data_IF_794043147827
#
_entry.id   IF_794043147827
#
_cell.length_a   1.000
_cell.length_b   1.000
_cell.length_c   1.000
_cell.angle_alpha   90.00
_cell.angle_beta   90.00
_cell.angle_gamma   90.00
#
_symmetry.space_group_name_H-M   'P 1'
#
loop_
_entity.id
_entity.type
_entity.pdbx_description
1 polymer ?
#
# COMPACT_ATOMS: atom_id res chain seq x y z
N UNK A 1 -7.02 18.04 17.62
CA UNK A 1 -6.33 17.33 16.37
C UNK A 1 -7.26 16.83 15.79
N UNK A 2 -7.50 16.83 14.21
CA UNK A 2 -8.88 15.54 13.60
C UNK A 2 -8.43 14.49 13.96
N UNK A 3 -9.46 13.18 14.26
CA UNK A 3 -9.06 11.83 14.41
C UNK A 3 -8.67 11.56 13.34
N UNK A 4 -8.88 11.82 11.84
CA UNK A 4 -8.29 11.53 10.64
C UNK A 4 -6.83 11.52 11.34
N UNK A 5 -5.88 12.33 11.81
CA UNK A 5 -4.17 12.15 11.97
C UNK A 5 -4.06 11.81 13.05
N UNK A 6 -4.39 11.45 14.05
CA UNK A 6 -4.20 11.04 15.17
C UNK A 6 -3.93 9.69 14.96
N UNK A 7 -1.92 9.44 15.52
CA UNK A 7 -1.37 8.24 15.26
C UNK A 7 -2.64 7.16 16.28
N UNK A 8 -2.59 7.82 17.52
CA UNK A 8 -3.26 6.60 17.82
C UNK A 8 -4.32 5.74 17.84
N UNK A 9 -5.27 6.75 17.48
CA UNK A 9 -6.78 6.32 16.86
C UNK A 9 -6.75 5.53 16.00
N UNK A 10 -5.82 5.96 14.69
CA UNK A 10 -5.63 5.73 13.06
C UNK A 10 -5.00 3.96 13.60
N UNK A 11 -4.20 3.43 15.03
CA UNK A 11 -3.48 2.38 14.78
C UNK A 11 -4.52 1.55 15.98
N UNK A 12 -5.15 2.11 16.83
CA UNK A 12 -5.85 1.23 18.09
C UNK A 12 -7.31 1.00 17.96
N UNK A 13 -8.01 1.91 16.88
CA UNK A 13 -9.58 1.93 15.94
C UNK A 13 -9.56 1.70 14.60
N UNK A 14 -8.97 2.59 13.90
CA UNK A 14 -9.62 2.70 12.83
C UNK A 14 -8.76 1.51 11.68
N UNK A 15 -7.58 1.67 12.28
CA UNK A 15 -6.55 0.41 11.21
C UNK A 15 -5.89 -0.26 12.23
N UNK A 16 -6.58 -0.68 13.34
CA UNK A 16 -6.41 -1.97 14.14
C UNK A 16 -6.11 -3.27 13.48
N UNK A 17 -7.11 -3.15 12.63
CA UNK A 17 -6.91 -4.45 11.77
C UNK A 17 -7.58 -3.96 10.12
N UNK A 18 -7.10 -4.51 8.64
CA UNK A 18 -7.99 -4.66 7.72
C UNK A 18 -9.31 -4.40 7.44
N UNK A 19 -10.30 -4.40 8.40
CA UNK A 19 -11.88 -4.91 8.30
C UNK A 19 -12.44 -3.56 7.77
N UNK A 20 -12.21 -2.58 8.30
CA UNK A 20 -13.11 -0.82 8.23
C UNK A 20 -11.95 -0.40 6.21
N UNK A 21 -11.06 -1.30 6.67
CA UNK A 21 -10.41 -0.21 5.04
C UNK A 21 -11.31 -1.45 4.00
N UNK A 22 -11.18 -3.07 4.44
CA UNK A 22 -11.68 -3.86 3.28
C UNK A 22 -12.91 -3.69 3.07
N UNK A 23 -14.12 -3.11 3.98
CA UNK A 23 -15.45 -3.05 4.03
C UNK A 23 -15.24 -1.97 2.97
N UNK A 24 -14.66 -0.63 2.78
CA UNK A 24 -14.69 0.23 1.75
C UNK A 24 -14.25 -0.07 0.32
N UNK A 25 -13.04 -0.98 0.12
CA UNK A 25 -12.86 -1.77 -1.08
C UNK A 25 -14.13 -2.67 -1.49
N UNK A 26 -14.84 -3.32 -0.88
CA UNK A 26 -15.84 -4.03 -1.31
C UNK A 26 -17.16 -3.67 -1.94
N UNK A 27 -17.04 -2.05 -1.35
CA UNK A 27 -18.48 -1.22 -1.98
C UNK A 27 -17.80 -1.20 -3.19
N UNK A 28 -16.24 -0.08 -3.39
CA UNK A 28 -16.04 -0.18 -4.89
C UNK A 28 -15.86 -1.56 -5.86
N UNK A 29 -15.18 -2.53 -5.23
CA UNK A 29 -15.43 -3.67 -5.89
C UNK A 29 -16.64 -3.91 -6.39
N UNK A 30 -17.79 -3.99 -5.88
CA UNK A 30 -19.43 -4.32 -6.15
C UNK A 30 -20.21 -3.35 -7.02
N UNK A 31 -19.67 -1.96 -6.72
CA UNK A 31 -20.42 -0.73 -7.51
C UNK A 31 -19.62 -0.11 -8.28
N UNK A 32 -18.26 -0.32 -8.58
CA UNK A 32 -17.40 0.28 -9.55
C UNK A 32 -18.05 0.51 -11.00
N UNK A 33 -18.17 1.27 -11.73
CA UNK A 33 -18.70 0.79 -13.28
C UNK A 33 -17.60 1.01 -14.25
N UNK A 34 -16.04 1.44 -13.74
CA UNK A 34 -15.30 1.64 -14.73
C UNK A 34 -14.55 0.11 -15.49
N UNK A 35 -14.67 -0.20 -16.24
CA UNK A 35 -14.34 -1.76 -17.07
C UNK A 35 -12.71 -1.65 -16.53
N UNK A 36 -12.05 -0.59 -16.66
CA UNK A 36 -10.30 -0.99 -16.56
C UNK A 36 -10.22 -1.20 -15.37
N UNK A 37 -10.57 -0.51 -14.02
CA UNK A 37 -10.57 -0.84 -12.92
C UNK A 37 -9.26 0.11 -12.70
N UNK A 38 -9.09 0.68 -11.10
CA UNK A 38 -7.96 1.57 -10.99
C UNK A 38 -6.95 1.26 -10.65
N UNK A 39 -6.49 -0.14 -10.04
CA UNK A 39 -5.41 -0.34 -9.96
C UNK A 39 -4.91 -0.45 -10.98
N UNK A 40 -5.38 -1.00 -12.04
CA UNK A 40 -4.70 -1.46 -13.41
C UNK A 40 -4.25 0.02 -13.98
N UNK A 41 -5.18 1.14 -13.47
CA UNK A 41 -4.53 2.56 -14.48
C UNK A 41 -3.27 2.98 -13.64
N UNK A 42 -3.33 2.81 -12.32
CA UNK A 42 -2.13 3.19 -11.39
C UNK A 42 -0.86 2.11 -11.71
N UNK A 43 -1.41 0.92 -12.12
CA UNK A 43 0.09 -0.13 -12.63
C UNK A 43 0.75 0.48 -13.78
N UNK A 44 -0.53 1.12 -14.68
CA UNK A 44 0.38 1.63 -16.17
C UNK A 44 1.42 2.56 -15.90
N UNK A 45 1.12 3.69 -15.02
CA UNK A 45 1.97 4.32 -14.68
C UNK A 45 3.13 4.50 -14.05
N UNK A 46 3.30 3.15 -13.95
CA UNK A 46 4.33 2.97 -13.10
C UNK A 46 5.23 1.71 -14.14
N UNK A 47 4.60 1.17 -14.84
CA UNK A 47 5.39 0.24 -16.49
C UNK A 47 6.53 1.07 -16.87
N UNK A 48 6.93 2.42 -16.89
CA UNK A 48 7.65 2.91 -16.86
C UNK A 48 8.92 2.79 -16.63
N UNK A 49 8.69 2.10 -15.26
CA UNK A 49 10.26 2.16 -14.55
C UNK A 49 11.12 1.06 -14.97
N UNK A 50 12.32 1.09 -14.32
CA UNK A 50 13.76 0.13 -14.95
C UNK A 50 12.94 -1.08 -14.75
N UNK A 51 13.79 -1.86 -15.27
CA UNK A 51 13.48 -3.29 -14.94
C UNK A 51 14.05 -4.16 -13.65
N UNK A 52 14.55 -3.29 -12.85
CA UNK A 52 15.00 -3.64 -11.58
C UNK A 52 14.96 -2.67 -10.47
N UNK A 53 13.61 -1.70 -10.61
CA UNK A 53 12.88 -0.74 -9.82
C UNK A 53 13.57 -0.95 -8.28
N UNK A 54 13.80 -0.32 -7.21
CA UNK A 54 13.24 -0.48 -6.23
C UNK A 54 12.30 0.76 -5.40
N UNK A 55 10.89 0.12 -5.14
CA UNK A 55 9.82 0.22 -4.91
C UNK A 55 9.06 0.85 -3.54
N UNK A 56 9.30 1.77 -2.76
CA UNK A 56 8.25 2.03 -1.93
C UNK A 56 6.97 2.43 -1.25
N UNK A 57 6.10 1.42 -0.92
CA UNK A 57 5.01 2.04 -0.45
C UNK A 57 4.59 2.25 0.57
N UNK A 58 4.13 3.74 0.64
CA UNK A 58 3.72 4.40 2.31
C UNK A 58 2.66 4.22 2.44
N UNK A 59 1.88 3.65 3.65
CA UNK A 59 0.84 3.20 4.00
C UNK A 59 -0.33 2.19 3.23
N UNK A 60 0.54 1.14 2.68
CA UNK A 60 0.29 0.14 1.69
C UNK A 60 -1.02 -0.65 1.94
N UNK A 61 -1.36 -0.22 3.28
CA UNK A 61 -3.21 -0.91 3.99
C UNK A 61 -3.41 -2.29 3.42
N UNK A 62 -3.88 -3.19 3.16
CA UNK A 62 -4.10 -4.64 2.98
C UNK A 62 -3.34 -5.19 1.60
N UNK A 63 -2.47 -3.70 1.15
CA UNK A 63 -1.83 -4.43 -0.04
C UNK A 63 -2.72 -4.99 -1.45
N UNK A 64 -3.88 -4.53 -1.03
CA UNK A 64 -4.89 -4.77 -2.27
C UNK A 64 -4.38 -4.55 -3.82
N UNK A 65 -3.71 -3.79 -4.06
CA UNK A 65 -3.37 -2.98 -5.00
C UNK A 65 -2.67 -4.43 -5.70
N UNK A 66 -1.93 -4.54 -4.87
CA UNK A 66 -0.44 -5.68 -5.26
C UNK A 66 -0.85 -6.75 -5.48
N UNK A 67 -1.72 -7.55 -5.01
CA UNK A 67 -3.23 -8.76 -5.31
C UNK A 67 -3.61 -8.56 -6.49
N UNK A 68 -4.16 -7.58 -6.76
CA UNK A 68 -4.77 -7.26 -7.84
C UNK A 68 -3.91 -6.99 -9.44
N UNK A 69 -2.72 -7.17 -9.49
CA UNK A 69 -1.67 -6.11 -10.27
C UNK A 69 -0.83 -8.15 -10.42
N UNK A 70 -0.39 -8.61 -9.47
CA UNK A 70 0.60 -9.44 -9.02
C UNK A 70 1.12 -10.43 -10.41
N UNK A 71 0.17 -10.70 -11.41
CA UNK A 71 1.10 -11.25 -12.35
C UNK A 71 1.19 -10.17 -13.52
N UNK A 72 1.39 -9.13 -13.77
CA UNK A 72 1.85 -7.90 -14.48
C UNK A 72 3.25 -7.49 -13.90
N UNK A 73 3.50 -7.63 -12.24
CA UNK A 73 4.58 -7.03 -11.83
C UNK A 73 5.96 -8.07 -12.13
N UNK A 74 6.96 -7.20 -12.79
CA UNK A 74 8.04 -7.80 -13.04
C UNK A 74 8.79 -8.50 -12.15
N UNK A 75 9.04 -9.81 -11.99
CA UNK A 75 9.92 -10.66 -11.07
C UNK A 75 11.53 -9.53 -10.71
N UNK A 76 11.70 -9.40 -11.58
CA UNK A 76 13.36 -8.13 -10.80
C UNK A 76 12.67 -7.01 -9.93
N UNK A 77 11.20 -6.76 -9.78
CA UNK A 77 11.39 -5.03 -9.17
C UNK A 77 11.23 -6.05 -7.40
N UNK A 78 12.10 -4.92 -6.69
CA UNK A 78 11.98 -5.20 -5.12
C UNK A 78 11.60 -4.08 -4.36
N UNK A 79 10.25 -4.40 -4.03
CA UNK A 79 9.16 -4.34 -3.88
C UNK A 79 8.70 -3.97 -1.95
N UNK A 80 9.29 -3.12 -1.60
CA UNK A 80 8.92 -2.51 0.11
C UNK A 80 7.62 -2.36 0.60
N UNK A 81 6.49 -3.43 1.02
CA UNK A 81 5.12 -2.16 1.96
C UNK A 81 5.42 -1.77 2.66
N UNK A 82 5.07 -0.64 3.39
CA UNK A 82 5.11 0.10 4.47
C UNK A 82 3.74 0.51 4.92
N UNK A 83 3.64 0.52 6.18
CA UNK A 83 2.59 0.94 7.26
C UNK A 83 3.00 1.51 8.63
N UNK A 84 2.53 2.15 8.80
CA UNK A 84 1.88 2.76 10.24
C UNK A 84 1.47 1.77 11.19
N UNK A 85 0.33 0.88 10.76
CA UNK A 85 -0.38 0.13 11.41
C UNK A 85 0.20 -1.71 10.89
N UNK A 86 0.73 -2.14 12.47
CA UNK A 86 0.97 -3.29 12.42
C UNK A 86 0.16 -4.28 12.29
N UNK A 87 -1.40 -4.07 12.13
CA UNK A 87 -2.40 -4.65 11.80
C UNK A 87 -2.48 -4.62 10.12
N UNK A 88 -2.27 -3.66 9.52
CA UNK A 88 -2.82 -3.65 8.16
C UNK A 88 -1.26 -4.29 7.60
N UNK A 89 -0.17 -4.36 8.07
CA UNK A 89 0.87 -5.21 7.65
C UNK A 89 0.89 -6.75 7.75
N UNK A 90 0.45 -7.09 8.76
CA UNK A 90 0.08 -8.48 8.71
C UNK A 90 -1.48 -8.64 7.87
N UNK A 91 -2.18 -8.04 7.50
CA UNK A 91 -3.26 -8.60 6.46
C UNK A 91 -2.57 -8.38 5.11
N UNK A 92 -1.99 -7.09 4.84
CA UNK A 92 -1.06 -7.01 3.74
C UNK A 92 -0.34 -8.13 3.18
N UNK A 93 0.47 -9.18 4.49
CA UNK A 93 1.12 -10.44 4.26
C UNK A 93 0.45 -11.43 3.70
N UNK A 94 -0.55 -11.36 4.46
CA UNK A 94 -1.54 -12.71 4.27
C UNK A 94 -2.32 -12.53 2.82
N UNK A 95 -2.67 -11.51 2.16
CA UNK A 95 -2.75 -11.39 1.19
C UNK A 95 -2.19 -11.38 -0.05
N UNK A 96 -0.98 -11.04 0.36
CA UNK A 96 -0.11 -11.05 -0.96
C UNK A 96 0.95 -12.66 -1.00
N UNK A 97 0.98 -12.87 0.02
CA UNK A 97 1.79 -14.24 0.14
C UNK A 97 1.70 -15.61 -0.52
N UNK A 98 -0.27 -15.46 -1.21
CA UNK A 98 -0.77 -16.25 -1.76
C UNK A 98 -0.30 -16.28 -3.54
N UNK A 99 0.04 -15.17 -3.53
CA UNK A 99 0.45 -14.64 -5.17
C UNK A 99 1.65 -15.11 -5.76
N UNK A 100 2.94 -16.13 -4.38
CA UNK A 100 3.78 -16.71 -4.42
C UNK A 100 4.78 -15.54 -4.86
N UNK A 101 4.66 -14.23 -5.04
CA UNK A 101 5.49 -12.93 -5.45
C UNK A 101 6.21 -12.36 -3.65
N UNK A 102 7.51 -12.02 -3.78
CA UNK A 102 8.04 -11.99 -2.61
C UNK A 102 7.99 -10.02 -2.82
N UNK A 103 7.92 -9.73 -1.45
CA UNK A 103 7.67 -8.56 -0.76
C UNK A 103 8.33 -8.19 0.46
N UNK A 104 9.03 -6.96 1.24
CA UNK A 104 9.36 -7.22 1.71
C UNK A 104 8.60 -5.96 2.81
N UNK A 105 8.28 -6.31 4.28
CA UNK A 105 7.28 -5.32 5.34
C UNK A 105 8.28 -4.52 5.91
N UNK A 106 7.90 -3.00 6.09
CA UNK A 106 8.44 -2.22 7.51
C UNK A 106 7.16 -1.90 7.69
N UNK A 107 7.29 -1.59 8.93
CA UNK A 107 6.70 -0.41 9.83
C UNK A 107 7.05 1.10 9.75
N UNK A 108 6.82 1.88 9.09
CA UNK A 108 6.82 3.45 8.84
C UNK A 108 5.95 4.20 8.17
N UNK A 109 6.44 5.39 9.52
CA UNK A 109 5.62 6.55 9.90
C UNK A 109 5.86 7.23 8.17
N UNK A 110 5.09 7.79 7.55
CA UNK A 110 5.30 8.55 6.73
C UNK A 110 5.93 9.94 6.65
N UNK A 111 6.22 10.52 8.41
CA UNK A 111 6.43 11.46 8.13
C UNK A 111 8.26 11.34 8.74
N UNK A 112 8.87 9.90 9.06
CA UNK A 112 9.65 9.65 9.02
C UNK A 112 10.21 8.68 8.41
N UNK A 113 10.49 8.45 7.26
CA UNK A 113 10.93 7.46 6.51
C UNK A 113 12.54 7.05 6.86
N UNK A 114 12.58 5.60 7.23
CA UNK A 114 13.97 5.42 7.91
C UNK A 114 14.83 4.64 6.32
N UNK A 115 14.99 5.44 5.87
CA UNK A 115 15.73 5.07 4.28
C UNK A 115 16.88 6.36 3.59
N UNK A 116 17.49 6.17 3.67
CA UNK A 116 18.79 7.05 2.85
C UNK A 116 18.05 7.80 1.82
N UNK A 117 18.26 8.82 1.20
CA UNK A 117 17.98 9.74 0.42
C UNK A 117 18.21 8.91 -1.09
N UNK A 118 17.52 9.02 -2.05
CA UNK A 118 17.67 8.44 -3.41
C UNK A 118 17.84 6.55 -3.22
N UNK A 119 17.47 6.11 -2.48
CA UNK A 119 17.47 4.79 -2.13
C UNK A 119 15.94 4.10 -2.86
N UNK A 120 15.18 4.48 -3.42
CA UNK A 120 14.15 4.03 -3.94
C UNK A 120 14.03 5.05 -5.57
N UNK A 121 13.65 3.98 -6.40
CA UNK A 121 12.95 4.53 -8.17
C UNK A 121 11.60 5.22 -7.89
N UNK A 122 11.13 5.04 -6.91
CA UNK A 122 9.54 5.64 -6.69
C UNK A 122 9.21 5.13 -5.37
N UNK A 123 8.52 6.32 -5.00
CA UNK A 123 7.83 6.30 -3.68
C UNK A 123 6.30 6.46 -4.00
N UNK A 124 5.61 5.46 -3.68
CA UNK A 124 4.35 5.66 -3.67
C UNK A 124 3.61 5.80 -2.31
N UNK A 125 2.52 7.08 -2.27
CA UNK A 125 1.78 7.32 -1.14
C UNK A 125 -0.08 7.23 -1.40
N UNK A 126 -0.55 5.94 -1.52
CA UNK A 126 -1.85 5.73 -2.50
C UNK A 126 -2.90 5.87 -1.26
N UNK A 127 -4.15 7.32 -1.02
CA UNK A 127 -4.80 7.30 -0.49
C UNK A 127 -4.50 7.11 1.08
N UNK A 128 -3.36 7.84 1.11
CA UNK A 128 -2.78 7.57 3.06
C UNK A 128 -2.69 9.06 3.29
N UNK A 129 -2.03 9.92 2.45
CA UNK A 129 -1.74 11.37 3.20
C UNK A 129 -2.60 12.37 3.79
N UNK A 130 -3.79 12.14 3.68
CA UNK A 130 -4.77 12.93 4.56
C UNK A 130 -4.49 12.40 5.94
N UNK A 131 -4.01 11.14 6.01
CA UNK A 131 -3.52 10.37 7.67
C UNK A 131 -2.19 11.01 7.94
N UNK A 132 -1.64 11.88 7.32
CA UNK A 132 -0.61 12.59 7.48
C UNK A 132 -1.04 13.99 8.04
N UNK A 133 -0.23 14.26 9.35
CA UNK A 133 -0.39 15.94 10.41
C UNK A 133 0.43 16.87 9.18
N UNK A 134 -0.33 17.94 8.85
CA UNK A 134 0.22 19.29 8.36
C UNK A 134 2.10 19.36 9.07
#
# INVERSE_FOLDING_TARGET
MSRFTDREYLTTDQYKNADNLNARIQIHRKFSTNPYGWYNWVFDTLAQLPANARILELGCGSAEMWVNIAGRIPESWDITLSDLSPGMLDAAWRNVVVTGRSFKFEQIDAQSIPHEDESFDVVIAHHMLHHVSD
#
